data_IF_700018841540
#
_entry.id   IF_700018841540
#
_cell.length_a   1.000
_cell.length_b   1.000
_cell.length_c   1.000
_cell.angle_alpha   90.00
_cell.angle_beta   90.00
_cell.angle_gamma   90.00
#
_symmetry.space_group_name_H-M   'P 1'
#
loop_
_entity.id
_entity.type
_entity.pdbx_description
1 polymer ?
#
# COMPACT_ATOMS: atom_id res chain seq x y z
N UNK A 1 -0.42 30.54 -4.22
CA UNK A 1 -0.53 29.14 -4.09
C UNK A 1 0.39 28.30 -4.79
N UNK A 2 0.83 28.00 -3.16
CA UNK A 2 1.73 26.24 -3.28
C UNK A 2 1.32 25.20 -3.66
N UNK A 3 1.50 24.59 -4.78
CA UNK A 3 0.67 22.97 -5.29
C UNK A 3 1.76 22.21 -4.04
N UNK A 4 0.86 21.26 -3.22
CA UNK A 4 1.55 21.10 -2.19
C UNK A 4 2.12 19.73 -2.74
N UNK A 5 3.18 19.12 -2.08
CA UNK A 5 4.19 17.98 -2.32
C UNK A 5 3.45 16.68 -2.87
N UNK A 6 3.68 15.92 -3.94
CA UNK A 6 3.46 14.58 -4.43
C UNK A 6 3.28 13.72 -3.17
N UNK A 7 4.00 13.96 -2.15
CA UNK A 7 3.97 13.30 -0.59
C UNK A 7 3.17 13.92 0.00
N UNK A 8 3.06 14.95 0.52
CA UNK A 8 1.54 15.68 1.03
C UNK A 8 0.42 14.87 0.95
N UNK A 9 0.62 15.10 -0.52
CA UNK A 9 -0.99 14.58 -1.16
C UNK A 9 -1.60 13.04 -0.83
N UNK A 10 -0.56 11.87 -0.84
CA UNK A 10 -0.28 10.65 -0.35
C UNK A 10 -0.15 10.81 0.85
N UNK A 11 0.31 11.49 2.08
CA UNK A 11 0.01 11.33 3.35
C UNK A 11 -1.72 11.59 4.07
N UNK A 12 -2.16 12.90 3.33
CA UNK A 12 -3.16 13.34 3.39
C UNK A 12 -4.40 11.89 3.21
N UNK A 13 -3.86 11.32 1.99
CA UNK A 13 -4.86 9.87 1.36
C UNK A 13 -4.73 8.97 2.08
N UNK A 14 -3.12 8.71 2.81
CA UNK A 14 -2.89 7.49 3.64
C UNK A 14 -3.92 8.00 4.89
N UNK A 15 -3.68 8.85 5.61
CA UNK A 15 -4.44 9.06 7.17
C UNK A 15 -5.88 9.11 6.71
N UNK A 16 -6.37 9.65 5.48
CA UNK A 16 -7.76 8.94 5.97
C UNK A 16 -8.20 7.94 5.98
N UNK A 17 -7.75 7.20 4.62
CA UNK A 17 -7.64 6.11 5.24
C UNK A 17 -7.45 5.40 6.56
N UNK A 18 -6.80 5.28 7.13
CA UNK A 18 -6.55 5.06 8.41
C UNK A 18 -7.96 5.34 9.30
N UNK A 19 -8.14 6.27 9.20
CA UNK A 19 -9.26 7.27 10.37
C UNK A 19 -10.63 6.69 9.93
N UNK A 20 -10.94 6.52 8.33
CA UNK A 20 -11.76 6.97 7.86
C UNK A 20 -12.56 5.63 7.36
N UNK A 21 -13.74 6.08 6.85
CA UNK A 21 -14.82 4.85 6.17
C UNK A 21 -14.43 4.57 4.85
N UNK A 22 -15.83 3.92 4.17
CA UNK A 22 -15.91 3.23 3.10
C UNK A 22 -15.60 4.16 1.46
N UNK A 23 -15.46 5.63 1.81
CA UNK A 23 -15.45 6.48 0.64
C UNK A 23 -13.71 6.59 0.91
N UNK A 24 -13.46 6.93 1.83
CA UNK A 24 -11.65 6.97 2.23
C UNK A 24 -10.84 5.65 1.48
N UNK A 25 -10.92 4.55 1.71
CA UNK A 25 -10.91 3.80 0.92
C UNK A 25 -10.57 3.59 -0.83
N UNK A 26 -12.02 3.85 -1.44
CA UNK A 26 -11.85 4.63 -2.88
C UNK A 26 -10.09 4.96 -3.09
N UNK A 27 -10.12 6.38 -2.79
CA UNK A 27 -9.16 7.33 -3.04
C UNK A 27 -7.58 6.42 -2.44
N UNK A 28 -7.97 5.70 -1.34
CA UNK A 28 -6.73 5.09 -1.24
C UNK A 28 -6.27 4.14 -1.94
N UNK A 29 -7.41 3.50 -2.49
CA UNK A 29 -6.85 2.41 -3.46
C UNK A 29 -6.60 3.20 -5.23
N UNK A 30 -7.24 4.15 -5.60
CA UNK A 30 -7.07 4.97 -6.51
C UNK A 30 -5.83 5.35 -6.55
N UNK A 31 -4.95 6.05 -5.17
CA UNK A 31 -3.48 6.45 -5.05
C UNK A 31 -2.78 5.49 -4.74
N UNK A 32 -2.78 4.36 -4.40
CA UNK A 32 -1.80 3.51 -4.29
C UNK A 32 -1.67 1.87 -4.76
N UNK A 33 -2.86 1.41 -5.48
CA UNK A 33 -2.68 0.60 -5.87
C UNK A 33 -2.02 0.43 -7.55
N UNK A 34 -1.79 1.62 -8.20
CA UNK A 34 -0.87 1.80 -9.40
C UNK A 34 0.81 1.11 -9.14
N UNK A 35 1.24 1.79 -7.85
CA UNK A 35 2.51 1.22 -7.10
C UNK A 35 2.77 0.04 -6.75
N UNK A 36 1.34 -0.48 -6.36
CA UNK A 36 1.65 -2.21 -5.34
C UNK A 36 0.92 -3.09 -6.57
N UNK A 37 0.82 -2.52 -7.16
CA UNK A 37 0.62 -3.66 -8.45
C UNK A 37 1.93 -3.65 -9.39
N UNK A 38 2.56 -2.44 -9.48
CA UNK A 38 4.09 -2.57 -9.92
C UNK A 38 4.84 -3.35 -9.53
N UNK A 39 4.96 -3.76 -8.01
CA UNK A 39 5.74 -4.22 -6.90
C UNK A 39 5.32 -5.62 -7.20
N UNK A 40 3.97 -6.19 -7.38
CA UNK A 40 3.68 -7.66 -7.64
C UNK A 40 3.99 -7.67 -8.32
N UNK A 41 3.71 -7.47 -9.64
CA UNK A 41 4.72 -7.89 -10.85
C UNK A 41 5.87 -7.60 -10.81
N UNK A 42 6.51 -6.98 -10.29
CA UNK A 42 8.34 -7.03 -10.15
C UNK A 42 8.49 -8.15 -9.41
N UNK A 43 7.74 -8.76 -8.63
CA UNK A 43 7.86 -9.59 -7.52
C UNK A 43 7.34 -11.32 -8.31
N UNK A 44 7.19 -10.92 -9.47
CA UNK A 44 6.34 -12.22 -10.17
C UNK A 44 5.27 -12.95 -9.17
N UNK A 45 5.01 -12.07 -8.29
CA UNK A 45 3.32 -12.84 -7.61
C UNK A 45 2.34 -13.78 -8.69
N UNK A 46 2.05 -14.86 -8.16
CA UNK A 46 0.38 -15.75 -8.85
C UNK A 46 -0.84 -14.80 -8.82
N UNK A 47 -0.91 -14.44 -7.64
CA UNK A 47 -2.31 -13.72 -7.73
C UNK A 47 -2.24 -12.20 -7.29
N UNK A 48 -1.73 -11.13 -8.19
CA UNK A 48 -1.32 -10.04 -7.83
C UNK A 48 -2.71 -9.14 -6.83
N UNK A 49 -4.04 -9.31 -7.49
CA UNK A 49 -5.10 -8.78 -7.28
C UNK A 49 -5.23 -9.35 -5.36
N UNK A 50 -4.98 -10.52 -4.87
CA UNK A 50 -5.31 -10.87 -3.84
C UNK A 50 -3.77 -10.25 -3.01
N UNK A 51 -2.94 -10.26 -3.84
CA UNK A 51 -1.74 -9.91 -3.10
C UNK A 51 -2.15 -8.06 -2.43
N UNK A 52 -2.06 -7.40 -3.44
CA UNK A 52 -2.51 -6.22 -3.56
C UNK A 52 -3.87 -5.43 -2.20
N UNK A 53 -4.44 -6.76 -1.47
CA UNK A 53 -5.38 -6.75 -1.18
C UNK A 53 -5.41 -6.99 0.37
N UNK A 54 -4.72 -7.71 0.52
CA UNK A 54 -3.57 -8.20 1.35
C UNK A 54 -2.98 -7.25 2.22
N UNK A 55 -2.16 -6.55 1.32
CA UNK A 55 -1.27 -5.49 1.69
C UNK A 55 -1.98 -4.07 2.16
N UNK A 56 -3.19 -3.80 1.48
CA UNK A 56 -4.33 -3.11 2.12
C UNK A 56 -4.79 -3.30 3.32
N UNK A 57 -5.16 -4.29 4.00
CA UNK A 57 -5.09 -4.89 4.96
C UNK A 57 -4.15 -4.93 5.84
N UNK A 58 -2.97 -5.24 5.51
CA UNK A 58 -1.98 -5.48 6.45
C UNK A 58 -1.32 -3.75 6.89
N UNK A 59 -1.57 -3.01 6.01
CA UNK A 59 -1.11 -1.68 6.11
C UNK A 59 -2.09 -1.03 7.34
N UNK A 60 -3.93 -1.39 7.23
CA UNK A 60 -4.55 -0.79 8.19
C UNK A 60 -4.19 -1.56 9.49
N UNK A 61 -3.79 -2.80 9.35
CA UNK A 61 -2.66 -3.41 10.94
C UNK A 61 -2.18 -3.15 11.13
N UNK A 62 -1.25 -2.29 10.60
CA UNK A 62 0.04 -1.53 10.99
C UNK A 62 -0.49 0.10 11.00
N UNK A 63 -1.26 0.56 11.44
CA UNK A 63 -1.65 2.17 11.14
C UNK A 63 -0.93 2.61 12.28
N UNK A 64 -0.64 2.20 13.48
CA UNK A 64 -0.17 3.03 14.46
C UNK A 64 1.47 2.97 14.42
N UNK A 65 1.88 2.02 13.40
CA UNK A 65 3.18 2.34 13.19
C UNK A 65 3.95 3.07 12.07
N UNK A 66 2.89 3.47 11.40
CA UNK A 66 3.20 4.12 10.13
C UNK A 66 3.73 5.84 10.90
N UNK A 67 3.06 6.93 11.37
CA UNK A 67 2.78 8.13 12.48
C UNK A 67 4.25 7.88 13.20
N UNK A 68 4.35 6.99 13.75
CA UNK A 68 5.85 6.76 14.94
C UNK A 68 6.55 6.74 13.71
N UNK A 69 7.00 6.40 12.36
CA UNK A 69 7.97 6.00 11.73
C UNK A 69 8.55 7.29 11.05
N UNK A 70 7.58 8.25 11.00
CA UNK A 70 7.65 9.85 10.17
C UNK A 70 8.20 9.32 8.54
N UNK A 71 7.44 8.28 8.12
CA UNK A 71 7.91 7.99 6.26
C UNK A 71 7.09 8.19 5.57
N UNK A 72 7.37 9.03 4.51
CA UNK A 72 6.65 9.17 3.99
C UNK A 72 5.47 8.09 3.57
N UNK A 73 4.17 8.24 2.86
CA UNK A 73 3.20 7.23 2.95
C UNK A 73 3.23 6.16 2.09
N UNK A 74 4.53 6.37 0.60
CA UNK A 74 4.38 5.85 -0.28
C UNK A 74 5.56 4.78 0.04
N UNK A 75 6.58 5.41 0.80
CA UNK A 75 7.65 4.25 0.87
C UNK A 75 7.33 3.22 1.90
N UNK A 76 6.35 4.38 2.93
CA UNK A 76 5.93 3.16 4.44
C UNK A 76 4.77 1.57 3.70
N UNK A 77 4.15 2.47 2.67
CA UNK A 77 2.79 1.36 1.97
C UNK A 77 4.17 0.32 1.27
N UNK A 78 4.68 0.65 0.71
CA UNK A 78 5.87 -0.14 0.19
C UNK A 78 6.67 -1.11 0.65
N UNK A 79 7.19 -0.43 1.82
CA UNK A 79 7.75 -1.48 2.68
C UNK A 79 6.75 -2.76 3.21
N UNK A 80 5.57 -1.78 3.85
CA UNK A 80 4.56 -2.89 4.23
C UNK A 80 4.00 -4.00 3.52
N UNK A 81 4.01 -3.71 1.64
CA UNK A 81 3.64 -4.81 0.79
C UNK A 81 4.92 -5.60 0.69
N UNK A 82 5.77 -4.95 0.10
CA UNK A 82 7.22 -5.96 0.21
C UNK A 82 7.31 -6.62 1.38
N UNK A 83 6.67 -7.15 2.40
CA UNK A 83 6.90 -7.52 3.42
C UNK A 83 5.86 -8.89 3.30
N UNK A 84 4.67 -8.08 3.15
CA UNK A 84 3.80 -8.87 2.54
C UNK A 84 4.31 -10.30 1.59
N UNK A 85 4.53 -9.41 0.36
CA UNK A 85 4.59 -10.33 -0.76
C UNK A 85 5.61 -11.51 -0.73
N UNK A 86 6.56 -10.85 0.14
CA UNK A 86 7.83 -12.47 0.39
C UNK A 86 7.38 -13.43 0.95
N UNK A 87 5.86 -13.72 1.51
CA UNK A 87 5.24 -14.90 1.88
C UNK A 87 4.67 -16.13 0.84
N UNK A 88 4.34 -14.80 -0.26
CA UNK A 88 3.42 -15.39 -1.69
C UNK A 88 3.73 -16.16 -2.39
N UNK A 89 2.66 -16.55 -3.34
CA UNK A 89 3.32 -17.73 -4.68
C UNK A 89 3.49 -16.55 -5.68
N UNK A 90 4.90 -16.93 -5.81
CA UNK A 90 5.00 -16.47 -7.54
C UNK A 90 4.99 -17.45 -8.45
N UNK A 91 4.86 -16.92 -9.69
CA UNK A 91 4.55 -17.62 -10.51
C UNK A 91 5.66 -18.49 -11.32
N UNK A 92 5.10 -20.15 -11.63
CA UNK A 92 5.63 -21.05 -11.62
C UNK A 92 6.49 -21.62 -9.97
N UNK A 93 6.45 -21.09 -9.17
CA UNK A 93 6.61 -21.99 -8.33
C UNK A 93 5.76 -23.00 -8.18
N UNK A 94 6.30 -24.22 -8.19
CA UNK A 94 5.28 -25.32 -7.87
C UNK A 94 5.36 -25.63 -6.30
N UNK A 95 3.95 -25.94 -6.01
CA UNK A 95 3.82 -25.90 -4.31
C UNK A 95 4.16 -27.93 -3.68
#
# INVERSE_FOLDING_TARGET
MMTASPDDRSDEVLRAFLVGGGQDLYLCVKVFSPLLFALAAHCRLAQPEDAVYLAFAEVRRRAPCWEASGLPARLWIVGVARRCFENLPRVGSAA
#
